data_IF_018036245819
#
_entry.id   IF_018036245819
#
_cell.length_a   1.000
_cell.length_b   1.000
_cell.length_c   1.000
_cell.angle_alpha   90.00
_cell.angle_beta   90.00
_cell.angle_gamma   90.00
#
_symmetry.space_group_name_H-M   'P 1'
#
loop_
_entity.id
_entity.type
_entity.pdbx_description
1 polymer ?
#
# COMPACT_ATOMS: atom_id res chain seq x y z
N UNK A 1 -60.47 -25.46 -77.84
CA UNK A 1 -58.73 -25.29 -78.46
C UNK A 1 -58.19 -25.03 -76.43
N UNK A 2 -57.60 -26.46 -76.35
CA UNK A 2 -57.83 -27.08 -74.95
C UNK A 2 -56.24 -25.76 -74.23
N UNK A 3 -56.50 -24.44 -73.10
CA UNK A 3 -55.77 -23.60 -73.04
C UNK A 3 -55.54 -24.57 -71.42
N UNK A 4 -55.44 -25.44 -70.80
CA UNK A 4 -55.28 -25.72 -69.50
C UNK A 4 -53.96 -26.98 -69.18
N UNK A 5 -53.25 -26.88 -70.01
CA UNK A 5 -52.23 -27.14 -69.92
C UNK A 5 -50.73 -26.84 -69.29
N UNK A 6 -50.50 -25.46 -69.42
CA UNK A 6 -49.40 -24.52 -69.04
C UNK A 6 -49.92 -24.21 -67.35
N UNK A 7 -50.92 -23.87 -66.80
CA UNK A 7 -51.33 -24.05 -65.78
C UNK A 7 -50.38 -24.38 -64.56
N UNK A 8 -50.44 -25.97 -64.67
CA UNK A 8 -49.61 -26.62 -63.91
C UNK A 8 -48.04 -26.53 -63.64
N UNK A 9 -47.65 -26.30 -64.70
CA UNK A 9 -46.56 -26.51 -64.58
C UNK A 9 -45.52 -24.93 -63.85
N UNK A 10 -46.45 -23.74 -64.39
CA UNK A 10 -46.03 -22.47 -63.66
C UNK A 10 -45.86 -22.94 -62.00
N UNK A 11 -47.13 -23.69 -61.60
CA UNK A 11 -47.23 -23.75 -59.78
C UNK A 11 -46.34 -24.52 -59.74
N UNK A 12 -45.54 -25.82 -59.98
CA UNK A 12 -44.74 -26.69 -59.81
C UNK A 12 -43.56 -25.66 -59.72
N UNK A 13 -42.84 -24.58 -60.71
CA UNK A 13 -41.88 -24.20 -61.08
C UNK A 13 -41.94 -23.04 -59.38
N UNK A 14 -42.98 -22.30 -59.32
CA UNK A 14 -43.35 -21.02 -58.41
C UNK A 14 -43.06 -21.81 -56.52
N UNK A 15 -43.53 -23.37 -56.45
CA UNK A 15 -43.30 -23.99 -55.69
C UNK A 15 -41.94 -24.34 -55.34
N UNK A 16 -41.04 -24.63 -56.23
CA UNK A 16 -39.93 -25.42 -56.12
C UNK A 16 -39.06 -23.73 -55.84
N UNK A 17 -39.18 -22.78 -56.79
CA UNK A 17 -38.71 -21.22 -56.45
C UNK A 17 -38.74 -21.05 -54.78
N UNK A 18 -39.89 -20.76 -54.70
CA UNK A 18 -40.63 -20.88 -53.04
C UNK A 18 -39.36 -21.64 -52.10
N UNK A 19 -39.57 -23.01 -52.97
CA UNK A 19 -38.47 -23.70 -51.50
C UNK A 19 -36.74 -23.84 -51.51
N UNK A 20 -36.97 -23.16 -52.61
CA UNK A 20 -35.03 -22.97 -52.88
C UNK A 20 -34.98 -21.81 -52.28
N UNK A 21 -35.73 -20.96 -51.75
CA UNK A 21 -35.53 -19.52 -51.49
C UNK A 21 -35.76 -19.68 -49.69
N UNK A 22 -36.60 -20.64 -49.40
CA UNK A 22 -36.53 -20.70 -47.77
C UNK A 22 -35.56 -21.97 -47.35
N UNK A 23 -34.78 -22.63 -48.31
CA UNK A 23 -33.63 -23.57 -47.95
C UNK A 23 -32.43 -22.83 -47.87
N UNK A 24 -32.65 -21.37 -48.56
CA UNK A 24 -31.49 -21.01 -49.09
C UNK A 24 -31.61 -19.51 -47.61
N UNK A 25 -32.96 -19.34 -47.42
CA UNK A 25 -32.92 -18.49 -45.68
C UNK A 25 -32.54 -18.99 -44.79
N UNK A 26 -33.22 -20.06 -44.55
CA UNK A 26 -32.68 -21.07 -43.47
C UNK A 26 -31.18 -21.55 -42.94
N UNK A 27 -30.66 -21.74 -44.45
CA UNK A 27 -29.03 -21.75 -43.86
C UNK A 27 -28.27 -20.72 -44.18
N UNK A 28 -29.10 -19.79 -44.79
CA UNK A 28 -28.22 -18.15 -43.72
C UNK A 28 -28.52 -17.72 -42.22
N UNK A 29 -29.48 -18.01 -41.76
CA UNK A 29 -30.12 -17.60 -40.37
C UNK A 29 -29.57 -18.51 -39.62
N UNK A 30 -28.97 -20.33 -39.89
CA UNK A 30 -28.31 -20.75 -39.23
C UNK A 30 -27.25 -20.53 -38.98
N UNK A 31 -26.12 -20.20 -40.30
CA UNK A 31 -24.64 -20.36 -39.98
C UNK A 31 -24.62 -18.55 -39.65
N UNK A 32 -25.57 -17.61 -39.67
CA UNK A 32 -25.41 -16.27 -38.93
C UNK A 32 -25.67 -16.82 -37.59
N UNK A 33 -26.51 -17.52 -37.22
CA UNK A 33 -26.44 -17.91 -35.12
C UNK A 33 -25.74 -18.93 -34.72
N UNK A 34 -24.74 -19.83 -35.66
CA UNK A 34 -23.97 -20.19 -35.38
C UNK A 34 -22.10 -19.45 -34.85
N UNK A 35 -22.52 -18.76 -35.87
CA UNK A 35 -21.46 -17.74 -36.26
C UNK A 35 -21.93 -16.79 -34.45
N UNK A 36 -22.69 -16.59 -33.98
CA UNK A 36 -22.82 -15.23 -32.99
C UNK A 36 -22.99 -16.07 -31.99
N UNK A 37 -23.28 -17.40 -31.68
CA UNK A 37 -23.09 -18.38 -30.74
C UNK A 37 -21.64 -18.47 -30.34
N UNK A 38 -20.48 -18.34 -31.21
CA UNK A 38 -19.38 -19.01 -31.41
C UNK A 38 -18.51 -17.21 -30.68
N UNK A 39 -19.35 -16.46 -31.35
CA UNK A 39 -18.87 -14.94 -30.75
C UNK A 39 -19.19 -14.81 -29.82
N UNK A 40 -20.24 -14.80 -29.26
CA UNK A 40 -20.41 -15.14 -27.55
C UNK A 40 -19.84 -15.62 -26.47
N UNK A 41 -19.65 -16.78 -27.22
CA UNK A 41 -18.73 -17.65 -26.72
C UNK A 41 -17.24 -17.57 -26.33
N UNK A 42 -16.78 -16.82 -27.16
CA UNK A 42 -15.08 -16.60 -27.48
C UNK A 42 -15.12 -14.93 -26.02
N UNK A 43 -16.53 -14.25 -26.63
CA UNK A 43 -16.37 -13.31 -25.56
C UNK A 43 -16.31 -13.59 -23.97
N UNK A 44 -17.27 -14.42 -23.57
CA UNK A 44 -17.24 -15.17 -21.99
C UNK A 44 -16.07 -16.09 -21.36
N UNK A 45 -15.08 -16.75 -22.88
CA UNK A 45 -14.28 -17.10 -22.50
C UNK A 45 -12.92 -16.05 -22.44
N UNK A 46 -13.15 -15.03 -23.22
CA UNK A 46 -11.61 -14.09 -22.56
C UNK A 46 -12.12 -13.09 -21.45
N UNK A 47 -13.05 -13.30 -21.17
CA UNK A 47 -13.81 -12.64 -19.58
C UNK A 47 -13.23 -13.56 -18.51
N UNK A 48 -13.59 -14.55 -18.82
CA UNK A 48 -13.76 -15.90 -18.11
C UNK A 48 -11.56 -15.55 -17.66
N UNK A 49 -10.83 -15.51 -18.77
CA UNK A 49 -9.71 -15.85 -18.92
C UNK A 49 -9.28 -14.61 -18.52
N UNK A 50 -9.51 -13.22 -18.38
CA UNK A 50 -9.43 -11.76 -17.55
C UNK A 50 -9.17 -11.63 -16.25
N UNK A 51 -10.51 -12.48 -15.75
CA UNK A 51 -10.50 -12.43 -14.22
C UNK A 51 -9.33 -13.50 -13.67
N UNK A 52 -9.31 -14.80 -14.31
CA UNK A 52 -7.96 -15.89 -14.15
C UNK A 52 -6.53 -14.85 -13.98
N UNK A 53 -6.22 -14.13 -14.67
CA UNK A 53 -5.27 -13.20 -14.91
C UNK A 53 -5.14 -12.34 -13.75
N UNK A 54 -6.59 -11.70 -13.38
CA UNK A 54 -6.58 -10.28 -12.28
C UNK A 54 -6.30 -11.41 -10.69
N UNK A 55 -7.27 -12.20 -10.62
CA UNK A 55 -7.16 -13.77 -9.66
C UNK A 55 -5.70 -14.39 -9.22
N UNK A 56 -4.63 -14.15 -10.58
CA UNK A 56 -3.21 -14.30 -10.21
C UNK A 56 -2.45 -13.36 -9.44
N UNK A 57 -2.87 -12.10 -10.46
CA UNK A 57 -2.20 -10.45 -9.66
C UNK A 57 -2.12 -10.25 -8.35
N UNK A 58 -3.87 -10.71 -7.76
CA UNK A 58 -3.79 -10.65 -6.51
C UNK A 58 -3.52 -11.84 -5.49
N UNK A 59 -3.46 -12.97 -5.66
CA UNK A 59 -2.58 -13.80 -5.11
C UNK A 59 -1.28 -13.86 -5.02
N UNK A 60 -0.59 -13.23 -6.26
CA UNK A 60 0.97 -13.04 -6.28
C UNK A 60 1.07 -11.58 -4.86
N UNK A 61 0.11 -10.59 -5.05
CA UNK A 61 0.19 -9.18 -4.06
C UNK A 61 0.18 -10.49 -2.49
N UNK A 62 -0.30 -10.77 -2.50
CA UNK A 62 -1.02 -11.67 -0.99
C UNK A 62 0.69 -12.43 -0.90
N UNK A 63 0.97 -13.36 -1.92
CA UNK A 63 2.50 -14.24 -1.71
C UNK A 63 3.44 -13.02 -1.66
N UNK A 64 3.53 -12.08 -2.01
CA UNK A 64 4.68 -10.78 -2.06
C UNK A 64 5.07 -10.31 -0.35
N UNK A 65 3.61 -10.64 0.16
CA UNK A 65 3.90 -10.36 1.70
C UNK A 65 3.91 -10.88 2.46
N UNK A 66 3.85 -12.30 2.24
CA UNK A 66 4.37 -13.42 2.90
C UNK A 66 6.05 -13.99 2.77
N UNK A 67 6.42 -14.19 1.62
CA UNK A 67 7.53 -14.56 0.86
C UNK A 67 8.70 -13.14 0.09
N UNK A 68 9.47 -12.96 0.50
CA UNK A 68 10.43 -11.37 -0.14
C UNK A 68 10.99 -12.31 -1.26
N UNK A 69 11.42 -13.52 -1.07
CA UNK A 69 11.57 -14.14 -2.33
C UNK A 69 10.97 -14.84 -3.15
N UNK A 70 9.47 -14.26 -3.45
CA UNK A 70 8.71 -14.92 -4.15
C UNK A 70 8.60 -14.46 -5.86
N UNK A 71 9.23 -15.75 -6.68
CA UNK A 71 9.06 -15.32 -8.22
C UNK A 71 8.05 -15.88 -9.18
N UNK A 72 6.70 -16.61 -8.38
CA UNK A 72 5.75 -16.62 -9.38
C UNK A 72 5.42 -17.87 -9.34
N UNK A 73 4.06 -18.37 -10.26
CA UNK A 73 4.57 -19.96 -10.48
C UNK A 73 2.99 -19.76 -11.15
N UNK A 74 2.31 -21.38 -11.19
CA UNK A 74 1.50 -21.96 -12.01
C UNK A 74 0.19 -21.86 -10.60
N UNK A 75 -0.99 -21.29 -10.62
CA UNK A 75 -2.01 -21.36 -9.88
C UNK A 75 -3.56 -22.22 -10.45
N UNK A 76 -3.73 -23.34 -10.07
CA UNK A 76 -5.47 -23.63 -10.63
C UNK A 76 -6.54 -22.85 -9.61
N UNK A 77 -7.19 -22.14 -10.10
CA UNK A 77 -8.39 -21.62 -9.40
C UNK A 77 -9.57 -22.07 -9.70
N UNK A 78 -9.35 -23.66 -8.61
CA UNK A 78 -10.66 -24.67 -8.81
C UNK A 78 -11.42 -24.17 -7.66
N UNK A 79 -11.52 -23.51 -6.46
CA UNK A 79 -12.24 -23.25 -5.59
C UNK A 79 -13.49 -22.07 -6.40
N UNK A 80 -13.02 -21.45 -7.05
CA UNK A 80 -14.00 -20.57 -7.65
C UNK A 80 -14.56 -20.44 -9.24
N UNK A 81 -13.75 -21.67 -10.20
CA UNK A 81 -14.07 -21.63 -11.35
C UNK A 81 -13.41 -23.00 -11.63
N UNK A 82 -14.60 -24.00 -11.91
CA UNK A 82 -13.84 -25.79 -11.54
C UNK A 82 -13.16 -25.64 -12.93
N UNK A 83 -12.93 -24.91 -13.54
CA UNK A 83 -12.05 -25.11 -15.22
C UNK A 83 -11.48 -23.89 -15.21
N UNK A 84 -10.09 -23.92 -15.25
CA UNK A 84 -8.88 -22.26 -15.26
C UNK A 84 -7.93 -22.63 -14.43
N UNK A 85 -7.02 -21.91 -15.63
CA UNK A 85 -5.56 -21.86 -15.07
C UNK A 85 -5.20 -20.47 -15.18
N UNK A 86 -4.17 -20.51 -14.07
CA UNK A 86 -3.47 -19.07 -14.27
C UNK A 86 -1.87 -19.11 -14.31
N UNK A 87 -1.07 -18.47 -14.99
CA UNK A 87 0.12 -18.50 -14.90
C UNK A 87 0.79 -17.29 -14.71
N UNK A 88 1.85 -17.02 -13.50
CA UNK A 88 2.55 -15.50 -12.70
C UNK A 88 4.18 -16.00 -13.50
N UNK A 89 4.32 -14.88 -13.74
CA UNK A 89 5.77 -14.40 -13.49
C UNK A 89 6.33 -13.11 -12.65
N UNK A 90 7.17 -13.41 -11.91
CA UNK A 90 7.66 -11.47 -11.16
C UNK A 90 8.86 -11.64 -11.11
N UNK A 91 9.17 -10.43 -11.63
CA UNK A 91 10.30 -9.58 -12.05
C UNK A 91 10.86 -9.26 -10.61
N UNK A 92 12.56 -9.25 -11.28
CA UNK A 92 13.08 -8.72 -10.22
C UNK A 92 12.62 -7.46 -9.49
N UNK A 93 13.65 -7.04 -8.31
CA UNK A 93 13.18 -5.87 -7.73
C UNK A 93 13.91 -4.65 -8.45
N UNK A 94 13.49 -3.67 -8.94
CA UNK A 94 14.34 -2.85 -9.26
C UNK A 94 13.39 -1.51 -9.36
N UNK A 95 13.95 -0.16 -8.36
CA UNK A 95 13.46 0.54 -8.01
C UNK A 95 12.59 0.52 -6.76
N UNK A 96 12.70 0.01 -6.18
CA UNK A 96 11.31 -0.48 -5.51
C UNK A 96 10.30 -1.58 -5.78
N UNK A 97 10.14 -1.70 -7.26
CA UNK A 97 9.25 -2.01 -8.06
C UNK A 97 9.43 -3.49 -8.81
N UNK A 98 8.13 -4.24 -8.67
CA UNK A 98 8.51 -5.05 -9.32
C UNK A 98 6.89 -5.20 -10.43
N UNK A 99 7.67 -5.74 -11.80
CA UNK A 99 6.76 -6.27 -12.70
C UNK A 99 6.40 -7.41 -12.22
N UNK A 100 4.56 -7.82 -12.36
CA UNK A 100 4.31 -8.88 -12.16
C UNK A 100 3.37 -9.08 -13.79
N UNK A 101 3.84 -9.83 -14.11
CA UNK A 101 2.73 -10.61 -15.26
C UNK A 101 2.16 -11.84 -15.41
N UNK A 102 0.90 -11.80 -15.29
CA UNK A 102 -0.23 -12.70 -15.10
C UNK A 102 -1.21 -13.02 -16.10
N UNK A 103 -0.87 -14.67 -16.56
CA UNK A 103 -1.42 -15.19 -17.75
C UNK A 103 -2.58 -16.28 -17.44
N UNK A 104 -3.68 -15.75 -17.83
CA UNK A 104 -5.53 -16.64 -17.33
C UNK A 104 -5.31 -17.23 -18.95
N UNK A 105 -5.60 -18.76 -18.41
CA UNK A 105 -6.45 -19.32 -19.36
C UNK A 105 -7.64 -20.16 -19.25
N UNK A 106 -8.34 -20.08 -20.08
CA UNK A 106 -10.08 -20.47 -19.64
C UNK A 106 -10.09 -21.19 -21.28
N UNK A 107 -10.34 -22.82 -20.90
CA UNK A 107 -11.12 -23.26 -20.04
C UNK A 107 -9.97 -24.18 -19.25
N UNK A 108 -8.83 -24.25 -20.11
CA UNK A 108 -7.10 -24.87 -19.39
C UNK A 108 -6.32 -24.19 -20.49
N UNK A 109 -4.87 -24.34 -19.71
CA UNK A 109 -3.76 -23.84 -20.66
C UNK A 109 -3.79 -25.05 -21.93
N UNK A 110 -3.81 -26.29 -22.19
CA UNK A 110 -3.65 -27.07 -23.06
C UNK A 110 -4.76 -27.43 -23.46
N UNK A 111 -6.01 -26.80 -23.77
CA UNK A 111 -7.34 -27.00 -24.21
C UNK A 111 -7.70 -26.64 -25.02
N UNK A 112 -8.28 -27.37 -26.29
CA UNK A 112 -7.92 -26.75 -28.14
C UNK A 112 -9.75 -25.62 -28.05
N UNK A 113 -9.26 -24.46 -28.19
CA UNK A 113 -10.07 -23.20 -28.01
C UNK A 113 -9.67 -22.58 -26.73
N UNK A 114 -9.11 -22.54 -26.39
CA UNK A 114 -8.60 -21.61 -24.85
C UNK A 114 -9.02 -20.22 -25.24
N UNK A 115 -9.13 -19.45 -24.39
CA UNK A 115 -8.84 -18.08 -24.28
C UNK A 115 -7.86 -17.76 -23.65
N UNK A 116 -6.62 -16.98 -24.13
CA UNK A 116 -5.52 -16.03 -23.19
C UNK A 116 -5.82 -15.01 -23.22
N UNK A 117 -5.99 -14.39 -21.59
CA UNK A 117 -5.80 -13.22 -21.22
C UNK A 117 -4.55 -12.71 -20.51
N UNK A 118 -3.53 -11.62 -21.08
CA UNK A 118 -2.47 -11.17 -20.06
C UNK A 118 -2.85 -9.82 -19.44
N UNK A 119 -2.24 -10.19 -18.31
CA UNK A 119 -2.00 -8.66 -17.51
C UNK A 119 -0.92 -7.97 -16.93
N UNK A 120 -0.30 -7.21 -17.31
CA UNK A 120 1.18 -6.63 -16.53
C UNK A 120 0.58 -5.51 -15.27
N UNK A 121 1.43 -5.98 -14.28
CA UNK A 121 1.01 -4.67 -13.05
C UNK A 121 2.22 -4.52 -12.69
N UNK A 122 2.54 -3.19 -12.29
CA UNK A 122 4.08 -2.82 -11.59
C UNK A 122 3.22 -2.63 -10.15
N UNK A 123 4.24 -3.40 -9.29
CA UNK A 123 3.54 -3.62 -7.73
C UNK A 123 4.92 -2.69 -7.02
N UNK A 124 4.72 -2.00 -6.61
CA UNK A 124 5.53 -1.33 -5.34
C UNK A 124 5.50 -2.39 -4.48
N UNK A 125 6.90 -2.59 -4.15
CA UNK A 125 7.19 -3.51 -3.19
C UNK A 125 8.18 -2.39 -2.26
N UNK A 126 7.77 -2.29 -1.04
CA UNK A 126 8.15 -1.84 0.38
C UNK A 126 9.39 -2.40 0.28
N UNK A 127 10.79 -1.65 -0.32
CA UNK A 127 11.72 -2.02 0.14
C UNK A 127 11.76 -2.60 1.90
N UNK A 128 12.40 -3.00 2.49
CA UNK A 128 11.96 -3.29 3.56
C UNK A 128 13.18 -2.16 3.95
N UNK A 129 13.25 -1.59 4.84
CA UNK A 129 13.74 -0.19 5.56
C UNK A 129 15.21 -0.67 5.55
N UNK A 130 16.09 0.36 4.62
CA UNK A 130 17.31 -0.05 5.39
C UNK A 130 17.74 -0.64 6.86
N UNK A 131 18.15 -1.68 7.10
CA UNK A 131 18.93 -1.85 8.51
C UNK A 131 19.76 -0.42 9.81
N UNK A 132 20.20 0.27 8.78
CA UNK A 132 20.33 1.76 9.69
C UNK A 132 19.21 2.51 10.07
N UNK A 133 18.23 2.25 8.84
CA UNK A 133 17.31 3.18 9.69
C UNK A 133 16.51 3.20 10.91
N UNK A 134 16.21 2.14 11.61
CA UNK A 134 16.43 2.03 13.03
C UNK A 134 17.52 1.80 14.07
N UNK A 135 18.37 2.39 13.25
CA UNK A 135 19.72 2.80 14.28
C UNK A 135 20.63 4.14 14.67
N UNK A 136 19.24 5.12 13.99
CA UNK A 136 19.53 6.44 14.13
C UNK A 136 18.20 7.10 15.40
N UNK A 137 18.65 7.84 15.69
CA UNK A 137 17.78 8.78 16.70
C UNK A 137 17.17 9.64 15.67
N UNK A 138 17.97 10.41 14.84
CA UNK A 138 17.48 11.16 13.71
C UNK A 138 17.52 11.05 12.37
N UNK A 139 16.67 11.11 11.24
CA UNK A 139 17.03 10.61 9.84
C UNK A 139 15.97 11.81 8.91
N UNK A 140 16.60 12.56 8.06
CA UNK A 140 16.12 13.92 7.77
C UNK A 140 16.55 13.46 5.96
N UNK A 141 15.00 13.27 5.05
CA UNK A 141 15.30 13.57 3.73
C UNK A 141 16.47 14.43 3.19
N UNK A 142 16.22 15.59 3.71
CA UNK A 142 16.71 16.79 3.43
C UNK A 142 17.74 17.20 4.12
N UNK A 143 17.57 18.06 5.18
CA UNK A 143 18.38 18.89 5.85
C UNK A 143 18.07 18.46 7.43
N UNK A 144 19.26 18.78 8.02
CA UNK A 144 19.10 19.02 9.52
C UNK A 144 19.85 19.92 10.08
N UNK A 145 18.98 20.89 10.64
CA UNK A 145 19.23 22.30 11.61
C UNK A 145 19.48 22.26 13.06
N UNK A 146 20.53 22.06 13.54
CA UNK A 146 20.67 22.34 14.95
C UNK A 146 21.09 23.62 15.38
N UNK A 147 20.22 24.16 15.68
CA UNK A 147 20.35 25.55 16.20
C UNK A 147 20.36 26.09 17.91
N UNK A 148 21.68 26.88 17.96
CA UNK A 148 21.78 27.14 19.31
C UNK A 148 22.93 26.00 20.00
N UNK A 149 22.91 25.87 21.63
CA UNK A 149 24.34 25.57 21.93
C UNK A 149 23.63 24.65 23.12
N UNK A 150 22.59 24.74 23.17
CA UNK A 150 21.54 23.51 24.17
C UNK A 150 21.13 22.11 23.68
N UNK A 151 20.89 22.03 22.62
CA UNK A 151 20.68 20.91 21.53
C UNK A 151 21.52 19.71 22.32
N UNK A 152 20.37 18.97 21.99
CA UNK A 152 20.78 17.22 23.14
C UNK A 152 20.45 16.44 22.24
N UNK A 153 21.41 15.37 20.71
CA UNK A 153 21.20 14.67 20.62
C UNK A 153 21.86 13.22 20.64
N UNK A 154 20.96 12.55 21.58
CA UNK A 154 22.12 10.92 21.90
C UNK A 154 21.30 9.93 20.76
N UNK A 155 22.33 9.52 19.89
CA UNK A 155 22.72 8.18 19.21
C UNK A 155 22.73 9.07 17.44
N UNK A 156 22.78 8.29 16.14
CA UNK A 156 23.10 8.71 14.71
C UNK A 156 22.08 9.67 14.78
N UNK A 157 22.82 10.25 13.65
CA UNK A 157 22.22 11.39 12.90
C UNK A 157 22.71 10.98 11.35
N UNK A 158 21.19 11.04 10.67
CA UNK A 158 20.95 10.64 9.04
C UNK A 158 20.53 11.82 8.21
N UNK A 159 21.24 12.42 7.40
CA UNK A 159 20.52 13.35 5.74
C UNK A 159 20.94 13.41 4.86
N UNK A 160 19.73 13.43 3.73
CA UNK A 160 20.10 13.54 2.64
C UNK A 160 20.94 14.35 2.16
N UNK A 161 20.58 15.73 2.11
CA UNK A 161 21.38 16.73 1.47
C UNK A 161 22.55 17.45 2.72
N UNK A 162 22.11 17.89 3.94
CA UNK A 162 23.02 18.90 4.33
C UNK A 162 22.62 18.80 5.81
N UNK A 163 23.65 19.08 6.94
CA UNK A 163 23.76 19.11 8.35
C UNK A 163 24.36 20.56 8.69
N UNK A 164 23.63 21.45 9.86
CA UNK A 164 24.38 22.52 10.48
C UNK A 164 23.85 22.22 11.76
N UNK A 165 25.12 22.64 12.30
CA UNK A 165 26.78 23.05 12.11
C UNK A 165 27.44 22.06 11.08
N UNK A 166 28.28 22.20 10.45
CA UNK A 166 28.79 21.08 9.51
C UNK A 166 29.52 20.35 10.37
N UNK A 167 29.91 19.18 10.44
CA UNK A 167 30.83 18.11 11.48
C UNK A 167 30.03 17.54 12.52
N UNK A 168 28.47 18.03 12.82
CA UNK A 168 28.07 17.41 14.33
C UNK A 168 28.51 15.99 14.28
N UNK A 169 28.29 15.67 15.63
CA UNK A 169 29.23 14.15 15.83
C UNK A 169 28.34 13.14 15.51
N UNK A 170 28.83 11.98 14.76
CA UNK A 170 27.89 10.74 14.67
C UNK A 170 26.80 10.98 13.42
N UNK A 171 27.17 12.69 12.49
CA UNK A 171 26.19 12.68 11.71
C UNK A 171 27.07 11.91 10.46
N UNK A 172 25.89 11.12 9.27
CA UNK A 172 26.18 10.30 8.32
C UNK A 172 25.58 11.16 7.33
N UNK A 173 25.97 11.48 5.90
CA UNK A 173 25.15 11.55 4.70
C UNK A 173 24.68 10.05 3.95
N UNK A 174 23.48 9.85 3.71
CA UNK A 174 22.60 8.28 2.99
C UNK A 174 22.77 9.45 1.11
N UNK A 175 22.72 7.84 0.72
CA UNK A 175 22.69 8.35 -0.66
C UNK A 175 21.08 7.95 -1.02
N UNK A 176 20.36 8.14 -1.87
CA UNK A 176 18.69 7.38 -2.58
C UNK A 176 17.84 8.24 -1.44
N UNK A 177 16.67 8.06 -2.20
CA UNK A 177 15.74 8.04 -1.84
C UNK A 177 15.38 8.15 0.04
N UNK A 178 14.90 8.81 0.51
CA UNK A 178 14.45 8.58 2.16
C UNK A 178 13.14 7.12 2.21
N UNK A 179 13.61 6.47 2.82
CA UNK A 179 12.52 5.44 3.06
C UNK A 179 11.72 5.23 3.50
N UNK A 180 10.09 5.32 2.71
CA UNK A 180 8.83 5.20 2.50
C UNK A 180 8.22 3.77 3.60
N UNK A 181 7.08 4.35 4.93
CA UNK A 181 6.98 3.80 5.12
C UNK A 181 5.20 3.17 4.42
N UNK A 182 4.83 1.80 4.41
CA UNK A 182 3.09 1.52 4.43
C UNK A 182 2.27 2.09 5.18
N UNK A 183 1.85 3.39 4.76
CA UNK A 183 0.55 4.51 4.94
C UNK A 183 -0.39 3.66 5.19
N UNK A 184 -0.96 2.81 4.22
CA UNK A 184 -1.79 2.15 4.30
C UNK A 184 -2.25 1.17 5.44
N UNK A 185 -1.45 0.54 5.61
CA UNK A 185 -1.22 -0.28 6.62
C UNK A 185 -1.35 -0.12 7.99
N UNK A 186 -0.10 1.08 8.04
CA UNK A 186 -0.27 2.00 9.72
C UNK A 186 -1.71 2.63 10.14
N UNK A 187 -2.13 2.94 8.98
CA UNK A 187 -3.35 3.48 9.00
C UNK A 187 -4.42 2.68 9.45
N UNK A 188 -4.77 1.75 8.88
CA UNK A 188 -5.20 0.35 8.75
C UNK A 188 -5.22 -0.01 10.58
N UNK A 189 -4.14 -0.19 11.28
CA UNK A 189 -3.32 -0.30 12.62
C UNK A 189 -3.67 0.54 13.30
N UNK A 190 -3.96 1.97 13.10
CA UNK A 190 -4.23 3.03 13.83
C UNK A 190 -5.38 2.60 13.98
N UNK A 191 -6.44 2.76 13.18
CA UNK A 191 -8.30 1.84 12.82
C UNK A 191 -8.18 1.11 14.14
N UNK A 192 -7.69 -0.02 14.08
CA UNK A 192 -8.34 -1.32 14.75
C UNK A 192 -7.68 -0.88 16.49
N UNK A 193 -6.76 -0.11 16.29
CA UNK A 193 -6.12 0.20 18.33
C UNK A 193 -6.91 1.19 18.69
N UNK A 194 -7.87 0.37 19.43
CA UNK A 194 -8.73 0.91 20.04
C UNK A 194 -8.79 1.20 21.63
N UNK A 195 -8.32 2.41 22.46
CA UNK A 195 -7.98 2.59 23.61
C UNK A 195 -9.22 2.16 24.38
N UNK A 196 -9.31 2.35 25.86
CA UNK A 196 -10.14 1.66 26.70
C UNK A 196 -11.42 2.61 26.90
N UNK A 197 -11.76 4.07 26.26
CA UNK A 197 -12.74 4.61 25.99
C UNK A 197 -13.55 4.10 24.77
N UNK A 198 -13.09 3.66 23.77
CA UNK A 198 -13.88 3.10 22.34
C UNK A 198 -13.01 4.36 21.43
N UNK A 199 -11.97 4.86 21.81
CA UNK A 199 -11.41 5.80 20.34
C UNK A 199 -10.03 4.99 19.92
N UNK A 200 -9.98 5.30 18.73
CA UNK A 200 -8.97 4.61 17.61
C UNK A 200 -7.95 5.70 17.94
N UNK A 201 -6.31 5.26 17.10
CA UNK A 201 -5.57 6.22 17.24
C UNK A 201 -5.51 6.59 15.85
N UNK A 202 -6.72 6.78 15.38
CA UNK A 202 -6.43 7.58 13.56
C UNK A 202 -7.08 8.71 14.47
N UNK A 203 -6.13 10.13 13.73
CA UNK A 203 -6.37 11.65 13.92
C UNK A 203 -6.45 12.42 12.60
N UNK A 204 -7.90 12.83 12.95
CA UNK A 204 -8.59 13.84 11.48
C UNK A 204 -8.31 15.04 12.22
N UNK A 205 -8.37 15.59 11.03
CA UNK A 205 -8.15 17.36 11.43
C UNK A 205 -9.64 17.83 12.54
N UNK A 206 -10.60 17.23 12.55
CA UNK A 206 -11.52 17.50 13.36
C UNK A 206 -10.84 17.03 14.89
N UNK A 207 -10.74 15.49 14.48
CA UNK A 207 -10.18 14.70 15.99
C UNK A 207 -9.23 16.14 16.83
N UNK A 208 -7.96 16.59 15.53
CA UNK A 208 -7.53 17.58 16.51
C UNK A 208 -8.07 18.76 16.78
N UNK A 209 -8.92 19.49 16.01
CA UNK A 209 -9.79 20.70 16.08
C UNK A 209 -10.35 20.38 17.87
N UNK A 210 -11.34 19.05 17.94
CA UNK A 210 -11.52 18.84 19.01
C UNK A 210 -11.06 18.33 20.51
N UNK A 211 -9.62 18.61 20.35
CA UNK A 211 -8.45 17.81 21.21
C UNK A 211 -8.88 16.76 22.05
N UNK A 212 -9.15 16.16 20.45
CA UNK A 212 -8.73 14.46 21.08
C UNK A 212 -7.59 13.96 21.80
N UNK A 213 -7.94 13.45 22.99
CA UNK A 213 -6.51 13.14 23.71
C UNK A 213 -5.67 12.07 23.00
N UNK A 214 -4.38 11.93 23.15
CA UNK A 214 -3.45 11.14 22.15
C UNK A 214 -3.03 10.49 23.17
N UNK A 215 -2.73 9.12 23.12
CA UNK A 215 -2.07 8.04 24.06
C UNK A 215 -0.62 8.50 24.72
N UNK A 216 -0.61 8.25 25.91
CA UNK A 216 0.29 8.61 27.29
C UNK A 216 1.70 7.92 27.00
N UNK A 217 1.53 6.62 26.53
CA UNK A 217 2.34 5.60 26.55
C UNK A 217 2.76 4.86 25.37
N UNK A 218 4.27 4.75 24.59
CA UNK A 218 4.44 4.10 23.84
C UNK A 218 3.85 2.15 23.49
N UNK A 219 3.54 1.91 24.68
CA UNK A 219 3.10 0.67 24.56
C UNK A 219 1.26 0.65 24.82
N UNK A 220 0.50 0.11 23.35
CA UNK A 220 -0.44 -0.28 22.82
C UNK A 220 -1.33 -1.40 24.45
N UNK A 221 -2.54 -0.28 24.77
CA UNK A 221 -2.98 -1.22 25.91
C UNK A 221 -2.14 -1.31 27.35
N UNK A 222 -1.05 -0.40 27.92
CA UNK A 222 -0.54 -0.37 29.33
C UNK A 222 -1.49 -1.59 30.04
N UNK A 223 -2.55 -1.45 30.55
CA UNK A 223 -3.57 -1.72 31.25
C UNK A 223 -4.33 -3.47 31.55
N UNK A 224 -4.60 -3.76 29.86
CA UNK A 224 -4.94 -5.05 29.65
C UNK A 224 -3.86 -6.26 30.06
N UNK A 225 -4.38 -7.32 30.82
CA UNK A 225 -3.73 -8.24 30.85
C UNK A 225 -3.27 -8.82 29.47
N UNK A 226 -1.69 -8.83 30.27
CA UNK A 226 -0.84 -9.44 28.46
C UNK A 226 -0.91 -10.84 28.55
N UNK A 227 -1.84 -10.99 27.28
CA UNK A 227 -1.08 -12.23 27.08
C UNK A 227 0.21 -12.60 26.63
N UNK A 228 0.73 -14.11 27.15
CA UNK A 228 2.27 -14.09 26.11
C UNK A 228 2.67 -13.70 24.82
N UNK A 229 2.60 -12.48 24.86
CA UNK A 229 3.03 -11.93 23.40
C UNK A 229 3.94 -10.63 22.93
N UNK A 230 4.86 -10.33 21.99
CA UNK A 230 5.47 -9.19 22.23
C UNK A 230 4.40 -8.01 22.34
N UNK A 231 4.61 -7.24 23.44
CA UNK A 231 4.39 -5.43 23.23
C UNK A 231 4.50 -5.10 21.54
N UNK A 232 2.67 -4.67 21.56
CA UNK A 232 2.52 -3.74 20.77
C UNK A 232 2.93 -2.25 20.80
N UNK A 233 3.67 -2.05 19.63
CA UNK A 233 3.54 0.11 20.11
C UNK A 233 2.25 0.42 19.82
N UNK A 234 1.04 2.04 20.50
CA UNK A 234 0.33 2.25 20.09
C UNK A 234 1.06 3.08 18.72
N UNK A 235 0.54 2.45 17.67
CA UNK A 235 0.34 3.85 16.46
C UNK A 235 -0.32 4.40 16.22
N UNK A 236 0.05 6.10 16.02
CA UNK A 236 -0.92 7.03 15.97
C UNK A 236 -0.62 7.63 14.62
N UNK A 237 -1.89 7.62 14.15
CA UNK A 237 -2.17 8.17 12.61
C UNK A 237 -2.48 9.28 12.58
N UNK A 238 -1.70 10.40 12.25
CA UNK A 238 -2.19 11.85 12.07
C UNK A 238 -2.28 12.30 10.14
N UNK A 239 -3.67 12.16 9.85
CA UNK A 239 -3.75 13.05 8.63
C UNK A 239 -3.70 14.62 8.62
N UNK A 240 -3.11 15.04 9.38
CA UNK A 240 -2.31 16.65 8.93
C UNK A 240 -1.59 17.08 10.04
N UNK A 241 -1.28 18.02 9.79
CA UNK A 241 0.16 18.44 10.93
C UNK A 241 -0.10 18.35 12.24
N UNK A 242 0.75 17.81 13.16
CA UNK A 242 0.61 17.92 14.10
C UNK A 242 1.75 18.97 15.39
N UNK A 243 0.82 19.00 16.01
CA UNK A 243 1.39 20.35 16.73
C UNK A 243 1.20 19.89 18.59
N UNK A 244 2.28 19.90 18.74
CA UNK A 244 2.10 19.35 20.19
C UNK A 244 2.57 20.34 21.28
N UNK A 245 2.25 20.82 21.93
CA UNK A 245 2.53 22.54 22.67
C UNK A 245 2.19 22.36 24.11
N UNK A 246 3.15 23.22 25.14
CA UNK A 246 2.60 23.38 26.67
C UNK A 246 3.48 21.98 27.25
N UNK A 247 3.11 21.61 28.38
CA UNK A 247 3.80 20.62 29.13
C UNK A 247 2.95 19.10 28.79
N UNK A 248 3.15 18.74 27.79
CA UNK A 248 2.16 17.64 27.42
C UNK A 248 3.12 16.47 27.37
N UNK A 249 2.13 15.25 27.78
CA UNK A 249 3.74 14.10 27.43
C UNK A 249 2.49 13.31 26.59
N UNK A 250 3.40 12.67 25.30
CA UNK A 250 2.27 11.48 24.72
C UNK A 250 3.32 10.50 24.21
N UNK A 251 2.80 9.16 23.85
CA UNK A 251 3.45 8.43 23.86
C UNK A 251 2.88 7.59 22.54
N UNK A 252 4.11 6.57 21.68
CA UNK A 252 3.78 6.13 20.78
C UNK A 252 4.22 5.96 19.44
N UNK A 253 3.86 5.53 18.38
CA UNK A 253 4.52 5.49 16.97
C UNK A 253 3.69 6.38 15.88
N UNK A 254 4.20 7.90 16.29
CA UNK A 254 3.54 9.17 15.21
C UNK A 254 3.70 8.93 13.94
N UNK A 255 2.92 8.40 12.69
CA UNK A 255 2.79 8.86 11.35
C UNK A 255 2.14 9.82 10.66
N UNK A 256 3.06 10.76 11.28
CA UNK A 256 2.42 12.49 10.17
C UNK A 256 2.48 12.67 9.12
N UNK A 257 1.50 11.78 8.48
CA UNK A 257 1.49 11.30 6.76
C UNK A 257 0.60 12.46 6.32
N UNK A 258 -0.41 13.29 6.41
CA UNK A 258 -1.49 14.23 5.72
C UNK A 258 -2.49 13.44 5.17
N UNK A 259 -2.94 13.85 4.14
CA UNK A 259 -4.25 13.27 3.79
C UNK A 259 -3.21 12.51 2.31
N UNK A 260 -2.53 11.36 2.44
CA UNK A 260 -1.68 11.00 1.17
C UNK A 260 -2.33 10.39 0.13
N UNK A 261 -3.95 10.20 0.55
CA UNK A 261 -4.99 9.98 -0.80
C UNK A 261 -4.73 11.17 -1.84
N UNK A 262 -4.86 12.36 -1.10
CA UNK A 262 -5.30 13.90 -1.97
C UNK A 262 -4.34 14.62 -2.11
N UNK A 263 -3.33 14.68 -1.27
CA UNK A 263 -2.20 15.73 -1.18
C UNK A 263 -1.12 15.40 -1.28
N UNK A 264 0.08 15.53 -2.05
CA UNK A 264 1.28 15.06 -1.76
C UNK A 264 2.25 16.41 -0.99
N UNK A 265 1.74 17.22 -0.84
CA UNK A 265 2.27 17.80 0.32
C UNK A 265 2.73 17.52 2.24
N UNK A 266 3.36 16.76 2.04
CA UNK A 266 3.67 16.09 3.27
C UNK A 266 3.10 16.28 4.46
N UNK A 267 2.66 16.58 5.64
CA UNK A 267 2.31 16.78 6.86
C UNK A 267 3.55 17.52 7.96
N UNK A 268 3.67 18.18 8.78
CA UNK A 268 4.62 18.75 9.53
C UNK A 268 4.42 18.44 10.98
N UNK A 269 5.54 18.56 11.90
CA UNK A 269 5.22 17.96 13.04
C UNK A 269 6.33 18.87 13.77
N UNK A 270 5.41 19.70 14.65
CA UNK A 270 6.12 21.05 15.65
C UNK A 270 5.97 20.69 17.21
N UNK A 271 6.38 21.10 17.61
CA UNK A 271 7.12 20.76 19.50
C UNK A 271 7.34 22.07 19.81
N UNK A 272 6.89 22.44 21.38
CA UNK A 272 6.55 23.60 21.44
C UNK A 272 6.46 23.25 23.17
N UNK A 273 7.33 24.66 23.88
CA UNK A 273 7.08 24.59 25.69
C UNK A 273 7.74 23.37 26.23
N UNK A 274 7.25 22.19 26.65
CA UNK A 274 7.84 21.41 27.46
C UNK A 274 7.32 20.11 27.24
N UNK A 275 6.96 20.19 25.73
CA UNK A 275 6.13 18.93 25.61
C UNK A 275 7.35 17.38 25.01
N UNK A 276 6.35 16.45 25.34
CA UNK A 276 7.46 15.16 25.47
C UNK A 276 7.15 13.93 24.43
N UNK A 277 7.91 13.60 23.08
CA UNK A 277 6.97 12.43 22.89
C UNK A 277 7.93 11.16 23.63
N UNK A 278 7.42 10.07 24.43
CA UNK A 278 8.02 8.62 24.27
C UNK A 278 7.54 7.41 23.20
N UNK A 279 8.31 7.98 22.41
CA UNK A 279 8.10 7.14 21.10
C UNK A 279 9.14 7.72 19.94
N UNK A 280 8.39 7.46 19.10
CA UNK A 280 8.97 7.64 17.61
C UNK A 280 7.97 8.72 16.64
N UNK A 281 8.42 9.31 15.89
CA UNK A 281 7.98 10.08 14.83
C UNK A 281 8.54 10.29 13.63
N UNK A 282 7.36 9.93 12.49
CA UNK A 282 7.64 9.84 11.15
C UNK A 282 6.79 10.99 10.55
N UNK A 283 7.42 11.45 10.22
CA UNK A 283 6.73 12.52 9.18
C UNK A 283 6.91 12.95 7.37
N UNK A 284 6.00 12.91 7.03
CA UNK A 284 6.03 13.38 5.67
C UNK A 284 6.37 14.72 5.24
N UNK A 285 6.35 15.50 6.13
CA UNK A 285 7.10 17.04 5.88
C UNK A 285 8.00 17.61 6.99
N UNK A 286 8.39 18.39 7.29
CA UNK A 286 9.47 18.85 8.49
C UNK A 286 9.08 18.44 9.45
N UNK A 287 9.82 18.36 10.56
CA UNK A 287 10.24 17.85 11.96
C UNK A 287 10.75 19.53 13.08
N UNK A 288 10.11 19.78 13.80
CA UNK A 288 10.38 21.57 14.46
C UNK A 288 10.23 20.83 15.67
N UNK A 289 11.22 21.35 15.99
CA UNK A 289 11.05 21.14 17.58
C UNK A 289 11.72 23.08 18.49
N UNK A 290 10.80 23.38 18.83
CA UNK A 290 11.17 25.25 19.13
C UNK A 290 11.10 25.28 20.68
N UNK A 291 12.59 25.29 20.60
CA UNK A 291 12.64 25.33 22.13
C UNK A 291 12.69 26.72 23.30
N UNK A 292 12.08 26.38 24.18
CA UNK A 292 12.14 26.98 25.51
C UNK A 292 12.22 26.76 26.76
N UNK A 293 12.02 25.26 27.08
CA UNK A 293 11.88 24.75 28.37
C UNK A 293 13.34 23.44 28.51
N UNK A 294 13.53 23.48 29.90
CA UNK A 294 14.18 22.01 29.93
C UNK A 294 12.49 20.99 29.94
N UNK A 295 13.12 20.06 29.15
CA UNK A 295 12.16 18.65 29.29
C UNK A 295 11.41 18.72 27.88
N UNK A 296 12.31 19.11 26.97
CA UNK A 296 11.38 19.85 25.65
C UNK A 296 12.19 18.12 24.51
N UNK A 297 11.51 17.34 24.27
CA UNK A 297 12.28 16.59 23.24
C UNK A 297 11.18 15.50 22.68
N UNK A 298 12.03 14.27 22.29
CA UNK A 298 11.58 12.57 21.77
C UNK A 298 12.47 11.51 22.53
N UNK A 299 11.70 10.79 22.76
CA UNK A 299 12.58 9.27 23.10
C UNK A 299 12.36 8.72 22.24
N UNK A 300 12.96 7.85 21.80
CA UNK A 300 12.88 6.87 20.27
C UNK A 300 13.81 7.42 19.63
N UNK A 301 13.02 7.76 18.18
CA UNK A 301 14.00 8.25 16.98
C UNK A 301 12.64 9.29 16.21
N UNK A 302 13.20 10.04 15.16
CA UNK A 302 12.83 11.10 14.53
C UNK A 302 13.11 11.13 12.87
N UNK A 303 11.96 10.78 12.25
CA UNK A 303 12.16 10.43 10.67
C UNK A 303 11.64 11.85 9.68
N UNK A 304 12.10 12.89 9.42
CA UNK A 304 11.34 13.59 8.24
C UNK A 304 11.93 13.24 7.10
N UNK A 305 10.93 13.25 5.85
CA UNK A 305 11.12 12.53 4.63
C UNK A 305 11.67 14.54 3.92
N UNK A 306 11.57 15.76 4.79
CA UNK A 306 12.14 16.65 4.35
C UNK A 306 13.08 17.21 5.53
N UNK A 307 12.90 18.46 5.90
CA UNK A 307 13.60 18.67 7.01
C UNK A 307 13.53 18.12 8.43
N UNK A 308 14.84 18.30 9.03
CA UNK A 308 14.70 18.73 10.51
C UNK A 308 15.08 19.34 11.18
N UNK A 309 14.52 19.82 12.39
CA UNK A 309 15.01 21.53 13.14
C UNK A 309 14.90 21.22 14.33
N UNK A 310 15.63 21.53 15.16
CA UNK A 310 16.29 21.56 16.88
C UNK A 310 16.57 22.49 17.18
N UNK A 311 15.93 23.83 17.83
CA UNK A 311 15.76 25.06 18.33
C UNK A 311 16.27 25.11 19.65
N UNK A 312 17.21 25.85 20.29
CA UNK A 312 17.37 25.78 22.02
C UNK A 312 17.67 24.77 22.58
N UNK A 313 16.84 24.37 23.55
CA UNK A 313 17.30 23.02 24.46
C UNK A 313 16.79 21.74 23.75
N UNK A 314 15.95 21.36 22.54
CA UNK A 314 15.74 21.01 22.19
C UNK A 314 16.07 19.38 22.34
N UNK A 315 15.61 18.28 22.85
CA UNK A 315 16.36 16.67 22.94
C UNK A 315 15.85 15.96 21.84
N UNK A 316 16.76 15.21 20.92
CA UNK A 316 16.35 13.80 20.23
C UNK A 316 17.45 12.46 20.95
N UNK A 317 16.44 12.10 21.64
CA UNK A 317 17.42 10.28 22.31
C UNK A 317 16.79 9.35 21.78
N UNK A 318 18.17 8.07 21.03
CA UNK A 318 17.52 7.25 20.54
C UNK A 318 17.07 6.18 21.46
N UNK A 319 16.44 5.38 21.39
CA UNK A 319 15.89 4.36 22.37
C UNK A 319 15.47 2.98 21.20
N UNK A 320 16.57 1.96 21.88
CA UNK A 320 16.58 0.64 21.17
C UNK A 320 15.73 -0.11 21.59
N UNK A 321 14.63 0.01 22.37
CA UNK A 321 13.51 -0.60 22.82
C UNK A 321 12.58 -0.49 21.89
N UNK A 322 12.34 0.93 22.12
CA UNK A 322 11.41 1.50 20.56
C UNK A 322 11.68 1.09 19.37
N UNK A 323 12.95 1.08 18.80
CA UNK A 323 12.98 0.59 17.77
C UNK A 323 12.86 -0.67 17.26
N UNK A 324 13.46 -1.39 18.00
CA UNK A 324 13.36 -2.88 18.02
C UNK A 324 12.04 -3.27 17.84
N UNK A 325 10.95 -2.72 18.70
CA UNK A 325 9.21 -2.82 18.94
C UNK A 325 8.69 -2.80 17.35
N UNK A 326 9.32 -1.14 17.29
CA UNK A 326 9.25 -1.13 15.65
C UNK A 326 9.49 -1.82 14.48
N UNK A 327 10.62 -2.10 14.32
CA UNK A 327 11.22 -2.91 13.55
C UNK A 327 10.40 -4.68 13.61
N UNK A 328 9.85 -4.97 14.79
CA UNK A 328 9.88 -6.77 15.46
C UNK A 328 7.66 -6.72 14.48
N UNK A 329 7.24 -5.79 15.08
CA UNK A 329 5.91 -5.55 14.38
C UNK A 329 5.63 -4.99 13.47
N UNK A 330 6.52 -4.36 12.50
CA UNK A 330 6.32 -3.48 11.65
C UNK A 330 7.53 -3.56 10.86
N UNK A 331 8.59 -4.93 10.04
CA UNK A 331 9.12 -5.26 9.48
C UNK A 331 8.45 -4.73 7.93
N UNK A 332 8.17 -3.82 7.58
CA UNK A 332 7.63 -2.89 6.66
C UNK A 332 7.53 -4.24 5.16
N UNK A 333 6.51 -4.69 4.96
CA UNK A 333 6.80 -5.64 3.71
C UNK A 333 6.92 -7.10 3.77
N UNK A 334 6.78 -7.53 4.50
CA UNK A 334 7.37 -8.87 5.14
C UNK A 334 6.92 -9.50 6.64
N UNK A 335 5.54 -9.53 6.89
CA UNK A 335 4.85 -10.48 8.26
C UNK A 335 3.92 -10.86 7.74
N UNK A 336 3.70 -12.12 8.59
CA UNK A 336 2.91 -13.77 8.22
C UNK A 336 0.99 -13.32 8.46
#
# INVERSE_FOLDING_TARGET
>A
MNVTKSSKGIVLALVLAFLALFVMGTTLYLTLTTTDFKIAKRSTYASKAFFLAESGIHKTLYKLREISGYTGGEGLCSELMPMGEYEVDVGSLVDGKREVRSIGYFPGKNIIGTAKKEITATISCPVGLPGWFYDNAIVAGEKVDLIGNNYTVTGDIRYGDSIDPPGALNAQQFDGDFPMLDFVQLREIAILQVNAVGQNNLYTADDIANNKPFPDSFWFDKDAPVPPGPQVPNVVYVETDLKVNGNVRIGGFYIVAGNVITDSTGANTTMDGKATIDGCVYTLGDFRINGGGNGLGVTGGVWARDDIRLDGNAKASFDQEYMDAINDNWTLGVNP
#
